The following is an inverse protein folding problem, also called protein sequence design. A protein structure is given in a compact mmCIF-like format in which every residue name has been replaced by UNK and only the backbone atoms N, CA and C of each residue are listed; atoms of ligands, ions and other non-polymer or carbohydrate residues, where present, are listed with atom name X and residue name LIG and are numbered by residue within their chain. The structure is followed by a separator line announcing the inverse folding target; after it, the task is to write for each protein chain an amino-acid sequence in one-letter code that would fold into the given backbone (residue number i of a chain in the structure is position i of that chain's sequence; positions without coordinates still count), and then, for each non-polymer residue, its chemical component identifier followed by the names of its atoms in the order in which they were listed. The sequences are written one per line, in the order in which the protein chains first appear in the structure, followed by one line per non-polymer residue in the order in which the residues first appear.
data_IF_267744307383
#
_entry.id   IF_267744307383
#
_cell.length_a   1.000
_cell.length_b   1.000
_cell.length_c   1.000
_cell.angle_alpha   90.00
_cell.angle_beta   90.00
_cell.angle_gamma   90.00
#
_symmetry.space_group_name_H-M   'P 1'
#
loop_
_entity.id
_entity.type
_entity.pdbx_description
1 polymer ?
#
# COMPACT_ATOMS: atom_id res chain seq x y z
N UNK A 1 -12.53 -28.38 12.97
CA UNK A 1 -12.50 -26.60 12.38
C UNK A 1 -11.20 -25.45 12.98
N UNK A 2 -10.84 -25.94 14.19
CA UNK A 2 -9.35 -24.80 14.84
C UNK A 2 -8.21 -25.10 13.71
N UNK A 3 -7.96 -25.65 13.55
CA UNK A 3 -6.26 -26.11 13.24
C UNK A 3 -6.52 -25.41 11.50
N UNK A 4 -7.27 -25.42 10.91
CA UNK A 4 -7.24 -24.47 9.73
C UNK A 4 -7.58 -22.66 10.03
N UNK A 5 -8.18 -22.64 10.97
CA UNK A 5 -8.51 -20.90 11.29
C UNK A 5 -6.90 -20.86 11.88
N UNK A 6 -6.34 -21.78 12.48
CA UNK A 6 -4.98 -21.23 13.22
C UNK A 6 -3.83 -21.29 12.06
N UNK A 7 -4.07 -21.89 11.50
CA UNK A 7 -3.20 -21.84 9.86
C UNK A 7 -3.30 -20.52 9.09
N UNK A 8 -4.37 -20.30 8.84
CA UNK A 8 -5.37 -18.68 8.32
C UNK A 8 -4.54 -17.45 9.03
N UNK A 9 -4.89 -17.39 10.06
CA UNK A 9 -4.28 -16.45 10.98
C UNK A 9 -2.65 -16.13 11.14
N UNK A 10 -1.98 -17.76 11.22
CA UNK A 10 -0.58 -17.44 11.15
C UNK A 10 -0.02 -17.30 9.85
N UNK A 11 -0.43 -17.44 8.48
CA UNK A 11 -0.57 -16.96 7.05
C UNK A 11 -0.55 -15.28 6.86
N UNK A 12 -1.50 -14.82 7.45
CA UNK A 12 -2.11 -13.56 7.38
C UNK A 12 -0.85 -13.28 8.31
N UNK A 13 -0.55 -13.34 9.31
CA UNK A 13 0.66 -12.12 10.23
C UNK A 13 1.79 -13.02 9.73
N UNK A 14 1.84 -13.29 8.49
CA UNK A 14 3.23 -13.71 7.67
C UNK A 14 3.40 -12.07 6.82
N UNK A 15 2.14 -12.51 6.03
CA UNK A 15 2.16 -11.74 5.09
C UNK A 15 2.01 -10.60 5.44
N UNK A 16 1.41 -10.01 7.01
CA UNK A 16 1.34 -8.51 6.85
C UNK A 16 2.53 -8.17 7.82
N UNK A 17 3.48 -9.17 7.84
CA UNK A 17 5.11 -8.64 8.56
C UNK A 17 5.83 -8.54 7.35
N UNK A 18 5.57 -9.33 6.01
CA UNK A 18 6.36 -8.30 4.72
C UNK A 18 5.80 -7.45 4.26
N UNK A 19 4.72 -7.16 4.23
CA UNK A 19 3.88 -6.20 3.80
C UNK A 19 4.76 -4.40 4.60
N UNK A 20 4.76 -4.97 6.41
CA UNK A 20 5.25 -3.74 6.85
C UNK A 20 6.73 -3.67 6.71
N UNK A 21 7.57 -4.32 5.58
CA UNK A 21 8.69 -4.40 5.62
C UNK A 21 9.15 -2.98 3.94
N UNK A 22 7.95 -3.03 3.46
CA UNK A 22 7.70 -2.16 2.62
C UNK A 22 7.54 -0.27 2.83
N UNK A 23 8.98 0.35 2.86
CA UNK A 23 8.63 1.89 3.70
C UNK A 23 7.78 2.72 2.66
N UNK A 24 7.08 3.34 3.27
CA UNK A 24 6.43 4.95 2.66
C UNK A 24 7.29 5.70 2.81
N UNK A 25 7.26 6.85 2.07
CA UNK A 25 7.99 8.02 2.21
C UNK A 25 7.27 8.57 1.06
N UNK A 26 6.30 10.54 1.67
CA UNK A 26 6.08 11.03 1.04
C UNK A 26 7.19 12.20 0.27
N UNK A 27 8.60 11.77 1.17
CA UNK A 27 9.79 12.51 -0.03
C UNK A 27 9.88 12.06 -1.41
N UNK A 28 10.13 12.24 -2.38
CA UNK A 28 10.22 11.85 -3.84
C UNK A 28 11.71 11.34 -3.90
N UNK A 29 12.79 11.40 -2.87
CA UNK A 29 14.29 11.54 -2.88
C UNK A 29 14.87 10.53 -1.75
N UNK A 30 15.70 9.45 -1.93
CA UNK A 30 16.30 9.33 -0.92
C UNK A 30 18.00 9.67 -1.33
N UNK A 31 18.37 9.41 0.00
CA UNK A 31 20.08 9.69 0.16
C UNK A 31 21.09 8.33 -0.19
N UNK A 32 19.84 6.68 0.18
CA UNK A 32 20.28 5.29 -0.27
C UNK A 32 19.98 5.08 -1.88
N UNK A 33 20.83 4.83 -2.45
CA UNK A 33 21.09 4.54 -3.92
C UNK A 33 19.89 3.91 -3.86
N UNK A 34 18.93 3.64 -5.28
CA UNK A 34 18.10 2.83 -5.70
C UNK A 34 17.88 2.67 -7.45
N UNK A 35 16.99 1.59 -7.85
CA UNK A 35 16.37 1.16 -8.92
C UNK A 35 15.15 1.99 -8.47
N UNK A 36 14.76 2.45 -9.69
CA UNK A 36 13.68 2.93 -9.80
C UNK A 36 11.91 1.31 -10.90
N UNK A 37 11.41 1.07 -10.21
CA UNK A 37 10.60 0.02 -10.13
C UNK A 37 9.30 0.31 -11.15
N UNK A 38 9.06 1.88 -11.09
CA UNK A 38 8.18 2.50 -11.57
C UNK A 38 6.90 3.25 -10.75
N UNK A 39 5.76 3.36 -11.26
CA UNK A 39 4.64 3.63 -10.71
C UNK A 39 3.76 2.49 -9.92
N UNK A 40 3.51 2.97 -8.50
CA UNK A 40 2.88 1.64 -7.74
C UNK A 40 1.46 2.55 -7.27
N UNK A 41 0.16 1.68 -7.72
CA UNK A 41 -0.82 2.01 -7.50
C UNK A 41 -1.36 0.88 -6.10
N UNK A 42 -1.66 1.69 -4.67
CA UNK A 42 -2.80 0.88 -4.13
C UNK A 42 -4.29 0.72 -4.70
N UNK A 43 -5.12 -0.21 -4.56
CA UNK A 43 -6.38 -0.28 -5.59
C UNK A 43 -7.35 0.44 -4.45
N UNK A 44 -8.37 1.09 -4.84
CA UNK A 44 -9.50 1.86 -4.07
C UNK A 44 -9.94 0.91 -2.60
N UNK A 45 -9.76 1.99 -1.71
CA UNK A 45 -10.10 1.43 0.01
C UNK A 45 -11.26 2.00 0.73
N UNK A 46 -12.32 1.60 1.50
CA UNK A 46 -12.74 2.21 2.41
C UNK A 46 -12.16 3.32 3.46
N UNK A 47 -10.87 3.15 3.37
CA UNK A 47 -9.76 4.02 4.49
C UNK A 47 -8.69 4.35 3.85
N UNK A 48 -7.87 5.38 4.46
CA UNK A 48 -6.76 5.76 4.09
C UNK A 48 -5.71 4.84 5.01
N UNK A 49 -5.81 4.32 5.98
CA UNK A 49 -5.47 3.02 6.48
C UNK A 49 -5.14 1.79 5.31
N UNK A 50 -6.12 1.47 5.17
CA UNK A 50 -6.08 0.33 3.65
C UNK A 50 -5.31 0.72 2.41
N UNK A 51 -5.62 2.10 2.16
CA UNK A 51 -5.37 2.43 0.83
C UNK A 51 -4.08 2.06 0.98
N UNK A 52 -3.22 2.83 2.34
CA UNK A 52 -1.72 2.59 2.22
C UNK A 52 -1.11 1.40 2.19
N UNK A 53 -1.90 0.41 2.86
CA UNK A 53 -1.79 -0.88 3.41
C UNK A 53 -1.42 -1.32 1.61
N UNK A 54 -2.62 -1.64 1.20
CA UNK A 54 -2.64 -1.79 -0.45
C UNK A 54 -1.70 -1.13 -1.24
N UNK A 55 -1.20 -0.10 -1.34
CA UNK A 55 0.05 -0.08 -2.06
C UNK A 55 1.09 -0.71 -0.96
N UNK A 56 1.25 -0.98 0.02
CA UNK A 56 2.68 -1.36 0.23
C UNK A 56 2.38 -3.18 -0.47
N UNK A 57 1.19 -3.48 -0.24
CA UNK A 57 1.12 -4.99 -0.54
C UNK A 57 1.32 -5.16 -2.61
N UNK A 58 1.05 -3.93 -3.24
CA UNK A 58 0.96 -3.84 -4.56
C UNK A 58 2.43 -3.39 -4.79
N UNK A 59 3.56 -3.18 -4.09
CA UNK A 59 4.75 -2.62 -4.33
C UNK A 59 5.50 -4.12 -3.90
N UNK A 60 5.41 -4.43 -2.66
CA UNK A 60 5.69 -5.76 -2.33
C UNK A 60 5.64 -7.20 -3.25
N UNK A 61 4.79 -7.02 -4.03
CA UNK A 61 4.53 -7.89 -5.34
C UNK A 61 5.27 -7.45 -6.59
N UNK A 62 5.61 -6.53 -6.67
CA UNK A 62 6.56 -6.17 -7.47
C UNK A 62 8.02 -6.01 -7.30
N UNK A 63 8.09 -6.68 -5.92
CA UNK A 63 9.71 -6.73 -5.43
C UNK A 63 9.72 -5.45 -4.67
N UNK A 64 9.49 -4.14 -5.08
CA UNK A 64 9.98 -3.14 -4.74
C UNK A 64 10.13 -3.10 -3.00
N UNK A 65 11.03 -2.20 -2.08
CA UNK A 65 11.72 -2.32 -0.60
C UNK A 65 11.24 -1.29 -0.32
N UNK A 66 10.41 0.23 -1.03
CA UNK A 66 9.87 1.01 -0.30
C UNK A 66 9.07 1.74 -1.40
N UNK A 67 8.38 2.43 -1.15
CA UNK A 67 7.64 3.76 -1.93
C UNK A 67 7.64 4.71 -1.65
N UNK A 68 8.30 5.80 -2.35
CA UNK A 68 8.72 7.06 -2.44
C UNK A 68 7.79 8.38 -3.31
N UNK A 69 7.87 9.12 -2.85
CA UNK A 69 6.84 10.60 -3.69
C UNK A 69 5.31 9.74 -3.02
N UNK A 70 4.91 9.36 -2.01
CA UNK A 70 3.37 8.95 -2.10
C UNK A 70 2.89 10.05 -1.14
N UNK A 71 1.71 9.75 -2.14
CA UNK A 71 0.23 10.77 -2.55
C UNK A 71 -1.06 9.79 -2.18
N UNK A 72 -1.66 10.26 -1.30
CA UNK A 72 -3.19 10.09 -0.86
C UNK A 72 -4.25 10.79 -1.54
N UNK A 73 -5.60 10.37 -1.50
CA UNK A 73 -6.37 11.25 -2.12
C UNK A 73 -7.51 10.47 -1.91
N UNK A 74 -9.17 11.00 -1.26
CA UNK A 74 -10.28 10.90 -1.65
C UNK A 74 -10.65 11.20 -2.86
N UNK A 75 -11.52 9.99 -3.34
CA UNK A 75 -12.60 10.11 -4.57
C UNK A 75 -13.92 10.26 -3.71
N UNK A 76 -15.02 11.02 -4.12
CA UNK A 76 -16.25 10.64 -3.68
C UNK A 76 -16.93 9.37 -4.37
N UNK A 77 -17.32 8.51 -3.80
CA UNK A 77 -17.97 7.66 -4.10
C UNK A 77 -19.18 7.61 -5.37
N UNK A 78 -18.95 7.03 -6.71
CA UNK A 78 -20.11 7.16 -7.66
C UNK A 78 -21.47 6.08 -7.09
N UNK A 79 -21.21 5.33 -5.94
CA UNK A 79 -22.16 4.73 -5.24
C UNK A 79 -23.00 5.21 -4.54
N UNK A 80 -22.90 6.63 -4.06
CA UNK A 80 -23.98 7.17 -3.73
C UNK A 80 -24.53 8.51 -3.75
N UNK A 81 -25.76 8.23 -4.46
CA UNK A 81 -26.36 10.06 -5.25
C UNK A 81 -27.32 10.17 -4.23
N UNK A 82 -26.92 9.84 -2.64
CA UNK A 82 -27.62 9.92 -1.28
C UNK A 82 -26.44 11.17 -0.92
N UNK A 83 -27.52 12.02 -0.14
CA UNK A 83 -27.34 13.59 0.36
C UNK A 83 -25.98 13.61 1.56
N UNK A 84 -25.51 12.34 1.76
CA UNK A 84 -24.33 12.22 2.94
C UNK A 84 -22.79 11.79 1.93
N UNK A 85 -22.14 12.71 1.13
CA UNK A 85 -20.88 12.47 0.89
C UNK A 85 -20.08 12.29 1.87
N UNK A 86 -19.68 11.51 2.24
CA UNK A 86 -18.64 10.57 3.30
C UNK A 86 -17.72 10.33 2.08
N UNK A 87 -16.37 10.50 2.31
CA UNK A 87 -15.18 10.39 1.37
C UNK A 87 -14.71 8.54 1.39
N UNK A 88 -15.88 7.40 0.98
CA UNK A 88 -16.01 6.23 1.28
C UNK A 88 -14.91 5.63 0.17
N UNK A 89 -14.00 6.22 -0.92
CA UNK A 89 -13.40 5.61 -1.72
C UNK A 89 -12.02 6.23 -1.36
N UNK A 90 -10.79 5.44 -0.85
CA UNK A 90 -9.72 6.03 -1.01
C UNK A 90 -8.22 5.31 -1.66
N UNK A 91 -7.57 6.50 -2.15
CA UNK A 91 -6.36 5.67 -3.12
C UNK A 91 -4.92 6.20 -2.81
N UNK A 92 -4.03 5.53 -2.88
CA UNK A 92 -2.90 5.75 -2.84
C UNK A 92 -1.85 5.49 -3.70
N UNK A 93 -0.81 5.94 -4.24
CA UNK A 93 -0.13 5.83 -5.01
C UNK A 93 1.60 6.21 -4.78
N UNK A 94 2.37 5.81 -5.59
CA UNK A 94 4.21 6.40 -5.32
C UNK A 94 4.74 5.48 -6.65
N UNK A 95 5.88 6.27 -6.11
CA UNK A 95 7.21 5.27 -6.94
C UNK A 95 7.66 4.27 -6.12
N UNK A 96 7.37 2.99 -7.00
CA UNK A 96 8.15 2.22 -6.35
C UNK A 96 9.93 1.83 -6.39
N UNK A 97 10.55 1.73 -5.87
CA UNK A 97 11.57 1.15 -5.51
C UNK A 97 12.69 0.09 -4.96
N UNK A 98 13.66 -0.65 -5.60
CA UNK A 98 14.22 -1.19 -4.70
C UNK A 98 15.94 -0.80 -4.41
N UNK A 99 16.12 -0.75 -3.29
CA UNK A 99 17.24 -0.60 -2.78
C UNK A 99 19.01 -1.28 -3.26
N UNK A 100 19.71 -0.39 -3.68
CA UNK A 100 20.71 -0.78 -4.13
C UNK A 100 21.96 -1.19 -2.89
N UNK A 101 22.33 -2.11 -3.20
CA UNK A 101 23.86 -1.92 -2.11
C UNK A 101 24.18 -0.66 -2.36
N UNK A 102 24.98 -0.20 -0.82
CA UNK A 102 25.85 1.08 -0.38
C UNK A 102 26.78 1.04 -0.89
#
# INVERSE_FOLDING_TARGET
MAFREKRRQQAQGQEDAWVDRVTLSTLCTSRRPYEEMGLVWGGSADNEALALRNLQRGALERGCDAVLGVAIYSAGSQRLFSARRRNDEWHAYGTGVRWLPA
#
